data_IF_155663577188
#
_entry.id   IF_155663577188
#
_cell.length_a   1.000
_cell.length_b   1.000
_cell.length_c   1.000
_cell.angle_alpha   90.00
_cell.angle_beta   90.00
_cell.angle_gamma   90.00
#
_symmetry.space_group_name_H-M   'P 1'
#
loop_
_entity.id
_entity.type
_entity.pdbx_description
1 polymer ?
#
# COMPACT_ATOMS: atom_id res chain seq x y z
N UNK A 1 -8.72 14.33 -0.04
CA UNK A 1 -8.82 15.32 1.00
C UNK A 1 -10.07 14.58 1.87
N UNK A 2 -9.48 14.96 3.49
CA UNK A 2 -10.79 14.39 4.58
C UNK A 2 -11.79 15.42 4.60
N UNK A 3 -11.41 17.13 4.36
CA UNK A 3 -12.56 17.18 4.58
C UNK A 3 -11.92 18.38 6.26
N UNK A 4 -11.32 17.94 6.81
CA UNK A 4 -10.61 18.04 8.67
C UNK A 4 -9.69 19.26 7.87
N UNK A 5 -10.05 20.59 8.91
CA UNK A 5 -9.23 21.43 8.62
C UNK A 5 -8.48 21.84 9.87
N UNK A 6 -7.27 22.46 9.86
CA UNK A 6 -6.27 22.78 11.40
C UNK A 6 -7.28 23.17 12.38
N UNK A 7 -8.61 24.35 11.84
CA UNK A 7 -9.70 24.33 13.14
C UNK A 7 -10.60 23.35 14.02
N UNK A 8 -10.21 22.50 13.11
CA UNK A 8 -11.11 20.78 13.61
C UNK A 8 -10.04 20.10 14.68
N UNK A 9 -9.03 20.30 14.26
CA UNK A 9 -8.21 19.59 15.39
C UNK A 9 -7.32 20.65 16.25
N UNK A 10 -7.76 21.52 16.19
CA UNK A 10 -6.50 23.06 16.98
C UNK A 10 -7.29 22.63 18.93
N UNK A 11 -6.07 22.09 19.40
CA UNK A 11 -6.37 21.55 20.71
C UNK A 11 -6.41 20.60 21.30
N UNK A 12 -7.08 19.65 20.02
CA UNK A 12 -7.31 18.14 20.42
C UNK A 12 -5.75 17.69 20.81
N UNK A 13 -5.51 16.41 21.36
CA UNK A 13 -4.53 15.60 21.70
C UNK A 13 -4.00 15.02 20.55
N UNK A 14 -2.61 15.52 20.65
CA UNK A 14 -1.81 14.90 19.56
C UNK A 14 -1.77 13.17 19.66
N UNK A 15 -1.80 12.43 18.63
CA UNK A 15 -1.34 11.04 18.66
C UNK A 15 0.39 11.12 18.67
N UNK A 16 0.44 10.80 20.05
CA UNK A 16 2.06 10.14 20.37
C UNK A 16 2.03 8.65 20.56
N UNK A 17 2.49 7.72 19.64
CA UNK A 17 3.28 6.39 19.81
C UNK A 17 3.33 5.90 21.11
N UNK A 18 3.99 6.83 22.18
CA UNK A 18 4.59 5.97 23.41
C UNK A 18 3.23 5.35 24.43
N UNK A 19 1.92 6.61 23.87
CA UNK A 19 0.96 5.97 24.63
C UNK A 19 0.07 4.72 24.41
N UNK A 20 0.07 4.23 23.30
CA UNK A 20 -0.35 3.15 22.52
C UNK A 20 0.47 1.54 22.87
N UNK A 21 0.15 0.52 22.86
CA UNK A 21 0.55 -0.76 23.04
C UNK A 21 0.12 -1.12 21.34
N UNK A 22 1.78 -1.25 20.91
CA UNK A 22 1.97 -1.74 19.73
C UNK A 22 1.44 -3.40 19.63
N UNK A 23 0.69 -3.50 18.33
CA UNK A 23 0.35 -4.54 18.28
C UNK A 23 1.77 -5.33 17.13
N UNK A 24 1.62 -7.16 17.21
CA UNK A 24 2.39 -7.41 16.42
C UNK A 24 2.15 -6.96 15.41
N UNK A 25 1.16 -7.20 14.36
CA UNK A 25 0.65 -6.75 13.28
C UNK A 25 -0.09 -5.58 13.19
N UNK A 26 0.31 -4.48 12.12
CA UNK A 26 -0.40 -3.66 11.74
C UNK A 26 -1.12 -3.70 10.16
N UNK A 27 -2.35 -4.06 10.37
CA UNK A 27 -2.89 -4.63 9.01
C UNK A 27 -3.65 -2.83 8.26
N UNK A 28 -3.16 -2.30 6.97
CA UNK A 28 -4.11 -1.39 6.20
C UNK A 28 -4.03 -1.43 4.59
N UNK A 29 -4.58 -0.54 4.12
CA UNK A 29 -4.69 -0.24 2.71
C UNK A 29 -3.43 1.03 2.58
N UNK A 30 -2.44 -0.07 1.57
CA UNK A 30 -1.08 1.03 1.52
C UNK A 30 -0.30 1.32 2.92
N UNK A 31 -0.58 0.75 3.61
CA UNK A 31 -0.22 0.40 5.44
C UNK A 31 1.07 1.05 5.53
N UNK A 32 2.05 1.04 4.22
CA UNK A 32 3.78 1.71 5.15
C UNK A 32 3.50 3.27 4.62
N UNK A 33 2.36 4.07 4.25
CA UNK A 33 2.35 5.32 4.61
C UNK A 33 2.02 5.63 6.17
N UNK A 34 0.91 4.85 6.85
CA UNK A 34 0.32 5.52 8.11
C UNK A 34 1.39 4.67 8.93
N UNK A 35 2.01 3.60 8.66
CA UNK A 35 2.97 3.58 9.52
C UNK A 35 4.34 4.41 9.76
N UNK A 36 4.32 5.38 8.60
CA UNK A 36 5.15 5.99 8.71
C UNK A 36 4.82 7.25 9.37
N UNK A 37 3.48 7.77 9.15
CA UNK A 37 3.15 8.71 9.98
C UNK A 37 2.84 8.94 11.29
N UNK A 38 2.70 7.46 12.01
CA UNK A 38 2.93 6.83 12.78
C UNK A 38 4.48 6.96 13.59
N UNK A 39 5.18 7.15 13.04
CA UNK A 39 6.19 7.19 13.54
C UNK A 39 7.30 5.88 13.40
N UNK A 40 7.10 4.72 12.86
CA UNK A 40 7.49 3.98 12.31
C UNK A 40 7.94 2.88 13.03
N UNK A 41 6.83 2.30 13.87
CA UNK A 41 6.99 1.51 14.93
C UNK A 41 7.80 -0.47 14.66
N UNK A 42 7.69 -1.00 15.47
CA UNK A 42 8.03 -2.37 15.28
C UNK A 42 7.23 -3.57 14.60
N UNK A 43 5.70 -2.94 14.61
CA UNK A 43 4.87 -4.02 13.68
C UNK A 43 4.88 -4.14 12.55
N UNK A 44 4.65 -5.68 12.57
CA UNK A 44 4.78 -6.20 11.08
C UNK A 44 3.52 -5.41 10.30
N UNK A 45 3.96 -5.77 8.90
CA UNK A 45 3.12 -5.30 7.94
C UNK A 45 2.11 -5.81 7.10
N UNK A 46 1.16 -6.09 7.21
CA UNK A 46 -0.12 -6.57 6.51
C UNK A 46 -0.42 -5.88 5.58
N UNK A 47 -0.19 -5.79 4.14
CA UNK A 47 -0.73 -4.50 3.18
C UNK A 47 -2.17 -5.20 2.15
N UNK A 48 -3.12 -4.55 2.39
CA UNK A 48 -4.21 -5.09 1.50
C UNK A 48 -4.62 -4.88 0.22
N UNK A 49 -3.70 -3.84 0.26
CA UNK A 49 -3.39 -3.89 -1.27
C UNK A 49 -2.28 -4.99 -2.27
N UNK A 50 -1.87 -5.37 -1.38
CA UNK A 50 -0.94 -6.98 -2.12
C UNK A 50 -1.74 -7.79 -1.69
N UNK A 51 -2.31 -8.21 -0.84
CA UNK A 51 -3.33 -9.47 -0.35
C UNK A 51 -4.09 -9.25 -1.23
N UNK A 52 -4.84 -7.86 -1.90
CA UNK A 52 -5.67 -8.11 -3.03
C UNK A 52 -5.57 -8.26 -4.27
N UNK A 53 -4.45 -8.45 -4.82
CA UNK A 53 -3.40 -8.12 -5.85
C UNK A 53 -3.15 -10.04 -6.14
N UNK A 54 -2.86 -10.25 -5.04
CA UNK A 54 -2.62 -11.93 -4.73
C UNK A 54 -3.48 -12.87 -4.79
N UNK A 55 -5.10 -11.98 -4.47
CA UNK A 55 -6.04 -13.00 -4.20
C UNK A 55 -6.94 -12.67 -5.38
N UNK A 56 -7.26 -11.65 -6.01
CA UNK A 56 -7.72 -11.15 -7.26
C UNK A 56 -6.83 -10.44 -8.44
N UNK A 57 -6.25 -11.17 -8.87
CA UNK A 57 -5.27 -10.56 -9.78
C UNK A 57 -5.77 -10.42 -11.40
N UNK A 58 -7.35 -10.50 -11.24
CA UNK A 58 -8.12 -10.07 -12.10
C UNK A 58 -8.79 -8.62 -12.09
N UNK A 59 -8.66 -8.05 -11.27
CA UNK A 59 -8.99 -6.88 -10.90
C UNK A 59 -7.97 -5.99 -11.52
N UNK A 60 -8.94 -4.77 -12.12
CA UNK A 60 -9.03 -3.54 -13.01
C UNK A 60 -8.07 -2.45 -12.15
N UNK A 61 -8.21 -2.58 -10.98
CA UNK A 61 -7.70 -1.17 -10.13
C UNK A 61 -7.66 -1.68 -8.17
N UNK A 62 -6.53 -1.44 -7.60
CA UNK A 62 -7.23 -1.73 -6.37
C UNK A 62 -6.58 -0.79 -5.45
N UNK A 63 -7.44 0.48 -5.50
CA UNK A 63 -7.91 1.45 -4.69
C UNK A 63 -8.97 1.00 -3.23
N UNK A 64 -8.66 1.18 -1.83
CA UNK A 64 -9.49 1.04 -1.47
C UNK A 64 -11.55 1.02 -1.78
N UNK A 65 -11.85 2.00 -2.17
CA UNK A 65 -12.97 2.20 -2.48
C UNK A 65 -13.58 1.07 -3.70
N UNK A 66 -12.45 1.14 -4.89
CA UNK A 66 -12.07 0.47 -5.94
C UNK A 66 -12.37 -1.03 -5.66
N UNK A 67 -11.45 -1.83 -4.29
CA UNK A 67 -11.84 -3.04 -4.13
C UNK A 67 -13.20 -3.15 -3.87
N UNK A 68 -13.31 -2.50 -2.72
CA UNK A 68 -15.13 -2.68 -2.35
C UNK A 68 -15.79 -2.39 -3.34
N UNK A 69 -16.02 -1.63 -4.51
CA UNK A 69 -17.24 -1.38 -5.66
C UNK A 69 -16.81 -3.22 -6.24
N UNK A 70 -15.71 -3.47 -6.74
CA UNK A 70 -15.58 -4.68 -6.98
C UNK A 70 -15.53 -6.18 -6.36
N UNK A 71 -15.70 -6.13 -4.78
CA UNK A 71 -16.39 -7.07 -4.01
C UNK A 71 -17.72 -7.19 -4.14
N UNK A 72 -18.82 -6.00 -3.65
CA UNK A 72 -19.73 -5.88 -3.42
C UNK A 72 -20.68 -5.57 -4.62
N UNK A 73 -20.30 -5.07 -6.04
CA UNK A 73 -21.08 -4.31 -6.59
C UNK A 73 -21.15 -2.43 -6.32
N UNK A 74 -21.70 -2.20 -8.08
CA UNK A 74 -21.33 -0.85 -7.40
C UNK A 74 -23.01 -0.35 -6.35
N UNK A 75 -23.44 -0.65 -6.52
CA UNK A 75 -24.73 -0.21 -5.43
C UNK A 75 -24.96 -0.32 -3.82
N UNK A 76 -24.55 -1.51 -3.53
CA UNK A 76 -23.67 -1.85 -2.15
C UNK A 76 -23.05 -0.97 -1.37
N UNK A 77 -21.23 -0.97 -2.53
CA UNK A 77 -20.61 -0.29 -2.39
C UNK A 77 -20.68 1.36 -2.37
N UNK A 78 -21.96 1.79 -2.75
CA UNK A 78 -21.97 3.25 -2.81
C UNK A 78 -22.64 3.70 -1.66
N UNK A 79 -23.42 2.47 -0.58
CA UNK A 79 -24.04 2.75 1.10
C UNK A 79 -23.05 3.13 1.67
N UNK A 80 -21.72 1.71 1.45
CA UNK A 80 -20.87 1.94 2.65
C UNK A 80 -19.94 2.96 2.40
N UNK A 81 -19.60 3.23 1.15
CA UNK A 81 -18.55 4.68 0.85
C UNK A 81 -18.75 5.91 1.48
N UNK A 82 -20.38 5.81 0.92
CA UNK A 82 -21.35 7.26 1.57
C UNK A 82 -20.99 7.51 3.43
N UNK A 83 -20.95 6.48 3.50
CA UNK A 83 -21.16 5.96 5.47
C UNK A 83 -19.36 6.25 5.93
N UNK A 84 -18.47 6.20 4.87
CA UNK A 84 -17.39 5.76 5.19
C UNK A 84 -15.82 6.88 4.85
N UNK A 85 -16.76 8.30 4.90
CA UNK A 85 -15.31 9.66 4.45
C UNK A 85 -15.28 10.00 6.12
N UNK A 86 -15.12 8.81 6.76
CA UNK A 86 -14.22 9.29 8.77
C UNK A 86 -13.35 8.02 8.68
N UNK A 87 -12.19 8.19 9.73
CA UNK A 87 -11.40 7.20 9.44
C UNK A 87 -11.75 5.97 10.32
N UNK A 88 -12.85 6.27 10.95
CA UNK A 88 -13.71 4.49 11.26
C UNK A 88 -14.44 3.43 9.76
N UNK A 89 -14.84 4.58 8.88
CA UNK A 89 -14.97 3.92 7.91
C UNK A 89 -13.46 3.36 6.95
N UNK A 90 -12.53 4.25 6.83
CA UNK A 90 -11.55 3.50 6.09
C UNK A 90 -11.23 2.46 6.48
N UNK A 91 -11.02 1.98 8.17
CA UNK A 91 -10.51 0.68 8.37
C UNK A 91 -11.93 -0.38 8.73
N UNK A 92 -12.89 0.03 8.24
CA UNK A 92 -14.33 -0.90 8.09
C UNK A 92 -13.99 -1.44 6.82
N UNK A 93 -13.37 -0.63 5.96
CA UNK A 93 -13.34 -0.87 4.09
C UNK A 93 -12.10 -1.68 4.24
N UNK A 94 -11.14 -1.36 5.05
CA UNK A 94 -9.82 -2.44 4.98
C UNK A 94 -9.93 -3.66 5.26
N UNK A 95 -10.55 -3.59 6.97
CA UNK A 95 -11.17 -5.10 7.16
C UNK A 95 -11.98 -6.35 6.18
N UNK A 96 -12.93 -5.50 5.99
CA UNK A 96 -14.09 -6.21 4.83
C UNK A 96 -13.04 -6.76 3.77
N UNK A 97 -12.13 -5.70 3.05
CA UNK A 97 -11.32 -6.30 2.00
C UNK A 97 -10.27 -7.64 2.57
N UNK A 98 -9.85 -7.30 3.59
CA UNK A 98 -8.28 -8.27 4.49
C UNK A 98 -9.36 -9.63 4.58
N UNK A 99 -10.92 -9.36 5.12
CA UNK A 99 -11.44 -10.46 5.17
C UNK A 99 -11.87 -11.49 3.89
N UNK A 100 -12.17 -10.77 2.74
CA UNK A 100 -12.57 -11.31 1.29
C UNK A 100 -10.96 -11.68 0.43
N UNK A 101 -9.91 -11.27 1.43
CA UNK A 101 -8.55 -11.56 0.76
C UNK A 101 -8.38 -12.94 1.30
N UNK A 102 -8.86 -13.00 2.95
CA UNK A 102 -8.40 -13.73 3.40
C UNK A 102 -8.95 -15.74 2.95
N UNK A 103 -10.07 -15.55 2.14
CA UNK A 103 -11.45 -16.30 2.17
C UNK A 103 -10.91 -16.77 1.15
N UNK A 104 -10.85 -16.14 -0.04
CA UNK A 104 -10.41 -16.13 -1.52
C UNK A 104 -8.74 -16.68 -1.40
N UNK A 105 -8.38 -16.48 -0.51
CA UNK A 105 -6.28 -17.33 -0.59
C UNK A 105 -6.61 -18.74 0.33
N UNK A 106 -7.95 -18.90 1.08
CA UNK A 106 -8.30 -20.25 2.25
C UNK A 106 -7.17 -19.54 3.40
N UNK A 107 -6.61 -18.78 3.86
CA UNK A 107 -6.24 -18.29 5.18
C UNK A 107 -6.92 -18.31 6.42
N UNK A 108 -7.03 -18.53 7.42
CA UNK A 108 -7.77 -18.11 8.75
C UNK A 108 -7.59 -16.42 8.74
N UNK A 109 -8.57 -15.87 8.88
CA UNK A 109 -8.16 -14.40 9.32
C UNK A 109 -7.40 -14.02 10.22
N UNK A 110 -7.33 -15.04 11.22
CA UNK A 110 -6.52 -15.04 12.74
C UNK A 110 -5.06 -15.29 12.66
N UNK A 111 -4.96 -16.06 10.81
CA UNK A 111 -3.26 -16.25 10.49
C UNK A 111 -2.76 -15.18 9.83
N UNK A 112 -2.25 -14.26 10.59
CA UNK A 112 -1.62 -13.20 10.50
C UNK A 112 -0.30 -13.44 9.88
N UNK A 113 0.63 -14.27 10.39
CA UNK A 113 1.91 -14.35 9.74
C UNK A 113 1.64 -15.04 8.32
N UNK A 114 0.88 -15.75 7.84
CA UNK A 114 0.48 -16.50 6.60
C UNK A 114 0.07 -15.00 5.94
N UNK A 115 -0.99 -13.98 6.37
CA UNK A 115 -1.37 -12.87 5.71
C UNK A 115 0.10 -12.41 5.25
N UNK A 116 1.10 -11.60 6.10
CA UNK A 116 1.88 -10.92 5.80
C UNK A 116 2.93 -11.72 5.41
N UNK A 117 3.53 -13.13 5.31
CA UNK A 117 4.11 -13.72 4.69
C UNK A 117 3.65 -13.32 2.74
N UNK A 118 2.00 -13.38 2.28
CA UNK A 118 1.64 -13.80 1.19
C UNK A 118 2.14 -11.87 0.74
N UNK A 119 1.60 -10.60 1.78
CA UNK A 119 1.65 -9.53 1.42
C UNK A 119 3.12 -9.01 1.17
N UNK A 120 3.90 -9.36 1.73
CA UNK A 120 5.41 -8.92 1.75
C UNK A 120 6.01 -10.34 0.67
N UNK A 121 5.73 -10.79 0.19
CA UNK A 121 6.47 -11.83 -1.07
C UNK A 121 6.84 -10.67 -2.30
N UNK A 122 7.79 -10.84 -2.12
CA UNK A 122 8.65 -10.17 -3.40
C UNK A 122 8.12 -10.47 -4.44
N UNK A 123 7.43 -9.30 -5.19
CA UNK A 123 7.41 -9.63 -6.83
C UNK A 123 8.36 -8.95 -7.10
N UNK A 124 8.84 -9.51 -7.90
CA UNK A 124 10.03 -8.55 -9.22
C UNK A 124 8.86 -7.47 -10.03
N UNK A 125 9.53 -6.57 -9.72
CA UNK A 125 9.35 -5.49 -10.36
C UNK A 125 9.92 -5.68 -11.69
N UNK A 126 9.03 -5.59 -13.15
CA UNK A 126 9.95 -5.49 -14.51
C UNK A 126 9.74 -4.48 -15.40
N UNK A 127 8.60 -3.94 -14.85
CA UNK A 127 7.94 -2.89 -16.19
C UNK A 127 7.42 -1.42 -15.17
N UNK A 128 7.77 -0.50 -15.65
CA UNK A 128 7.09 0.92 -14.63
C UNK A 128 5.84 0.47 -14.26
N UNK A 129 5.65 0.65 -13.06
CA UNK A 129 3.87 0.59 -12.81
C UNK A 129 2.98 1.76 -12.73
N UNK A 130 3.20 3.35 -13.22
CA UNK A 130 3.19 4.15 -12.68
C UNK A 130 3.90 5.19 -14.04
N UNK A 131 3.20 6.43 -13.77
CA UNK A 131 4.13 8.00 -14.69
C UNK A 131 4.47 8.07 -16.20
N UNK A 132 5.54 8.88 -16.31
CA UNK A 132 5.20 8.53 -17.78
C UNK A 132 5.71 7.86 -18.60
N UNK A 133 6.38 7.08 -18.42
CA UNK A 133 7.09 5.67 -18.44
C UNK A 133 6.29 3.85 -17.84
N UNK A 134 4.87 3.98 -17.74
CA UNK A 134 3.63 3.02 -17.60
C UNK A 134 3.97 2.21 -18.45
N UNK A 135 4.24 1.00 -18.11
CA UNK A 135 4.55 -0.04 -19.24
C UNK A 135 5.26 -0.66 -19.75
N UNK A 136 6.30 0.38 -19.97
CA UNK A 136 8.08 0.42 -20.09
C UNK A 136 8.25 -0.84 -18.88
N UNK A 137 9.62 -1.49 -19.87
CA UNK A 137 10.64 -2.25 -19.21
C UNK A 137 11.02 -1.56 -18.00
N UNK A 138 11.57 -1.46 -16.82
CA UNK A 138 12.74 -1.29 -16.40
C UNK A 138 14.13 -0.78 -16.87
N UNK A 139 14.63 -1.62 -17.53
CA UNK A 139 15.69 -1.45 -18.50
C UNK A 139 15.70 -0.21 -19.49
N UNK A 140 14.08 -0.18 -19.75
CA UNK A 140 14.38 0.92 -20.70
C UNK A 140 13.81 2.17 -20.18
N UNK A 141 13.89 2.79 -18.85
CA UNK A 141 13.30 3.73 -18.78
C UNK A 141 14.66 4.79 -18.67
N UNK A 142 14.80 6.09 -18.73
CA UNK A 142 15.97 7.08 -18.71
C UNK A 142 16.34 7.08 -17.44
N UNK A 143 17.72 7.04 -17.12
CA UNK A 143 18.54 6.88 -15.65
C UNK A 143 18.13 8.13 -14.74
N UNK A 144 18.17 9.25 -15.54
CA UNK A 144 17.65 10.90 -15.29
C UNK A 144 16.33 10.57 -15.04
N UNK A 145 15.33 9.65 -15.06
CA UNK A 145 13.93 9.75 -14.61
C UNK A 145 13.99 8.75 -13.34
N UNK A 146 14.85 7.59 -13.27
CA UNK A 146 14.72 6.77 -12.15
C UNK A 146 15.88 7.33 -10.89
N UNK A 147 16.94 8.18 -11.46
CA UNK A 147 17.21 8.95 -10.05
C UNK A 147 16.18 9.74 -9.61
N UNK A 148 15.46 11.01 -10.50
CA UNK A 148 14.41 11.63 -9.90
C UNK A 148 13.33 10.37 -9.23
N UNK A 149 12.65 9.48 -9.42
CA UNK A 149 12.30 8.97 -8.86
C UNK A 149 12.36 8.55 -7.23
N UNK A 150 13.68 8.15 -7.66
CA UNK A 150 14.27 7.74 -5.93
C UNK A 150 14.22 8.76 -5.31
N UNK A 151 14.73 9.98 -5.70
CA UNK A 151 15.18 11.03 -4.88
C UNK A 151 13.50 11.88 -4.29
N UNK A 152 12.25 11.55 -5.37
CA UNK A 152 11.36 12.63 -5.02
C UNK A 152 9.95 11.59 -4.16
N UNK A 153 10.75 10.21 -4.74
CA UNK A 153 8.92 9.43 -4.36
C UNK A 153 9.22 9.10 -3.10
N UNK A 154 9.02 9.15 -2.01
CA UNK A 154 9.12 8.68 -0.76
C UNK A 154 8.44 7.64 -0.13
N UNK A 155 7.58 7.24 -1.01
CA UNK A 155 6.19 6.11 -0.54
C UNK A 155 6.47 5.06 -1.80
N UNK A 156 7.88 5.51 -2.00
CA UNK A 156 7.86 3.92 -3.42
C UNK A 156 7.68 2.58 -2.30
N UNK A 157 7.09 1.64 -3.12
CA UNK A 157 7.15 0.28 -2.46
C UNK A 157 8.54 -0.13 -2.90
N UNK A 158 8.97 -0.95 -2.14
CA UNK A 158 10.10 -1.75 -1.67
C UNK A 158 10.62 -2.51 -3.18
N UNK A 159 10.17 -3.29 -3.83
CA UNK A 159 10.23 -4.10 -4.77
C UNK A 159 10.75 -3.05 -5.50
N UNK A 160 9.55 -2.12 -6.08
CA UNK A 160 9.93 -1.16 -7.20
C UNK A 160 11.57 -0.35 -6.90
N UNK A 161 11.44 0.29 -5.70
CA UNK A 161 12.74 0.80 -4.89
C UNK A 161 13.64 -0.22 -4.86
N UNK A 162 14.30 -1.52 -5.00
CA UNK A 162 15.32 -2.32 -4.89
C UNK A 162 15.34 -2.39 -6.82
N UNK A 163 14.73 -2.22 -7.26
CA UNK A 163 14.31 -2.59 -9.26
C UNK A 163 14.98 -1.54 -9.80
N UNK A 164 14.41 -0.36 -9.31
CA UNK A 164 15.14 0.81 -9.45
C UNK A 164 16.72 0.86 -9.37
N UNK A 165 17.05 0.66 -8.13
CA UNK A 165 18.33 0.86 -7.35
C UNK A 165 19.35 -0.10 -7.52
N UNK A 166 18.62 -1.72 -8.62
CA UNK A 166 19.60 -2.30 -9.45
C UNK A 166 19.81 -1.56 -10.18
N UNK A 167 18.93 -1.02 -11.10
CA UNK A 167 19.22 -0.30 -12.44
C UNK A 167 20.27 0.47 -12.47
N UNK A 168 20.54 1.64 -10.92
CA UNK A 168 21.18 2.34 -11.25
C UNK A 168 22.82 1.98 -10.89
N UNK A 169 22.66 0.96 -10.32
CA UNK A 169 24.35 0.31 -10.41
C UNK A 169 24.40 -0.33 -11.10
N UNK A 170 23.66 -1.12 -12.32
CA UNK A 170 23.57 -1.63 -13.42
C UNK A 170 24.98 -0.55 -14.59
N UNK A 171 23.84 0.26 -14.65
CA UNK A 171 24.49 1.54 -15.24
C UNK A 171 26.09 2.04 -14.96
N UNK A 172 26.27 2.22 -13.55
CA UNK A 172 27.52 2.64 -13.40
C UNK A 172 28.74 1.62 -13.54
N UNK A 173 28.52 0.51 -13.31
CA UNK A 173 29.02 -0.99 -14.16
C UNK A 173 29.19 -0.57 -15.18
N UNK A 174 28.40 0.02 -16.13
CA UNK A 174 28.21 -0.32 -17.65
C UNK A 174 29.75 1.20 -18.13
N UNK A 175 29.62 2.04 -17.35
CA UNK A 175 29.97 3.31 -17.21
C UNK A 175 31.13 3.38 -16.87
N UNK A 176 32.11 2.16 -16.13
CA UNK A 176 33.10 2.50 -15.68
C UNK A 176 33.96 1.19 -16.62
N UNK A 177 33.69 0.78 -17.54
CA UNK A 177 33.98 -0.35 -18.51
C UNK A 177 34.26 0.94 -19.85
#
# INVERSE_FOLDING_TARGET
MHGITDADVAGLERFELDQFELPEYLIGHNVRFDWRVIGSPSAKLICTVRLARAAFPEWRAYGQSKCIEQLLGKGEASMMTIAAHDALGDARMCYLLYQACCERLEIAPTDFAAAHAISNKATPVSKMPFGKHKGKPIKEVPISYVKWMIGNIHNMQPSLYSALKKRIEAEKTNNAK
#
